data_IF_154108504453
#
_entry.id   IF_154108504453
#
_cell.length_a   1.000
_cell.length_b   1.000
_cell.length_c   1.000
_cell.angle_alpha   90.00
_cell.angle_beta   90.00
_cell.angle_gamma   90.00
#
_symmetry.space_group_name_H-M   'P 1'
#
loop_
_entity.id
_entity.type
_entity.pdbx_description
1 polymer ?
#
# COMPACT_ATOMS: atom_id res chain seq x y z
N UNK A 1 -4.41 12.09 -11.68
CA UNK A 1 -5.15 12.73 -11.43
C UNK A 1 -5.35 13.29 -10.30
N UNK A 2 -5.06 12.77 -9.00
CA UNK A 2 -4.91 13.22 -7.52
C UNK A 2 -3.99 14.38 -7.30
N UNK A 3 -2.53 13.93 -8.11
CA UNK A 3 -1.43 14.99 -8.38
C UNK A 3 -1.98 16.01 -8.67
N UNK A 4 -2.84 15.99 -10.01
CA UNK A 4 -2.54 17.32 -10.50
C UNK A 4 -3.81 18.51 -9.19
N UNK A 5 -4.22 18.01 -8.67
CA UNK A 5 -4.45 19.08 -7.35
C UNK A 5 -4.00 19.40 -6.57
N UNK A 6 -2.96 18.92 -6.18
CA UNK A 6 -1.40 19.96 -5.35
C UNK A 6 -1.15 21.28 -6.23
N UNK A 7 -1.63 21.47 -7.97
CA UNK A 7 -0.87 22.67 -8.53
C UNK A 7 -2.19 23.51 -7.69
N UNK A 8 -3.39 23.49 -8.32
CA UNK A 8 -4.06 24.67 -7.56
C UNK A 8 -4.93 23.96 -6.13
N UNK A 9 -4.66 24.61 -5.04
CA UNK A 9 -4.73 23.85 -3.58
C UNK A 9 -5.91 24.46 -3.04
N UNK A 10 -7.38 24.26 -3.83
CA UNK A 10 -8.51 24.35 -3.52
C UNK A 10 -9.03 23.26 -2.96
N UNK A 11 -9.65 23.45 -1.96
CA UNK A 11 -10.59 22.80 -0.81
C UNK A 11 -11.61 21.47 -1.59
N UNK A 12 -12.66 21.88 -2.62
CA UNK A 12 -13.15 21.65 -3.66
C UNK A 12 -12.61 20.13 -4.28
N UNK A 13 -11.38 21.01 -4.87
CA UNK A 13 -10.72 19.71 -6.00
C UNK A 13 -9.98 18.99 -4.97
N UNK A 14 -9.64 18.99 -4.02
CA UNK A 14 -8.83 18.05 -3.13
C UNK A 14 -9.62 17.25 -2.87
N UNK A 15 -10.86 17.29 -2.15
CA UNK A 15 -11.94 16.44 -1.98
C UNK A 15 -12.71 15.26 -2.89
N UNK A 16 -12.59 16.46 -4.47
CA UNK A 16 -13.67 15.64 -5.10
C UNK A 16 -12.25 14.50 -6.31
N UNK A 17 -11.25 15.01 -5.88
CA UNK A 17 -10.14 14.36 -6.61
C UNK A 17 -9.71 13.30 -5.94
N UNK A 18 -9.82 13.07 -3.95
CA UNK A 18 -9.64 12.15 -3.10
C UNK A 18 -10.77 11.21 -3.35
N UNK A 19 -12.09 11.39 -3.85
CA UNK A 19 -13.05 10.56 -4.16
C UNK A 19 -12.65 9.84 -5.08
N UNK A 20 -12.86 10.17 -6.28
CA UNK A 20 -12.47 9.81 -7.60
C UNK A 20 -10.85 8.57 -7.59
N UNK A 21 -9.82 9.34 -7.07
CA UNK A 21 -8.73 8.47 -6.40
C UNK A 21 -9.33 6.98 -5.78
N UNK A 22 -10.11 7.15 -4.15
CA UNK A 22 -10.09 6.35 -4.17
C UNK A 22 -11.28 5.00 -4.48
N UNK A 23 -12.12 5.40 -5.12
CA UNK A 23 -13.15 4.63 -6.38
C UNK A 23 -12.40 4.03 -7.42
N UNK A 24 -11.45 4.67 -8.06
CA UNK A 24 -10.35 4.60 -9.28
C UNK A 24 -9.01 3.40 -8.25
N UNK A 25 -8.98 3.62 -7.33
CA UNK A 25 -8.22 2.58 -6.72
C UNK A 25 -8.86 1.03 -5.94
N UNK A 26 -9.59 1.17 -5.92
CA UNK A 26 -10.58 0.19 -5.06
C UNK A 26 -10.97 -0.76 -6.99
N UNK A 27 -11.23 -0.31 -8.31
CA UNK A 27 -11.09 -1.01 -9.03
C UNK A 27 -9.97 -1.71 -9.81
N UNK A 28 -8.91 -0.79 -9.65
CA UNK A 28 -7.59 -1.42 -9.94
C UNK A 28 -6.97 -2.72 -9.10
N UNK A 29 -7.32 -2.16 -7.50
CA UNK A 29 -6.89 -3.20 -6.72
C UNK A 29 -7.66 -4.40 -7.09
N UNK A 30 -9.32 -4.72 -7.27
CA UNK A 30 -9.38 -5.93 -7.88
C UNK A 30 -9.11 -6.43 -9.00
N UNK A 31 -9.24 -5.30 -10.19
CA UNK A 31 -8.59 -5.73 -11.18
C UNK A 31 -7.14 -6.43 -11.51
N UNK A 32 -6.19 -6.02 -10.47
CA UNK A 32 -5.68 -6.75 -10.41
C UNK A 32 -5.24 -8.26 -9.80
N UNK A 33 -6.20 -7.89 -8.81
CA UNK A 33 -5.91 -9.34 -7.92
C UNK A 33 -6.68 -10.37 -9.10
N UNK A 34 -7.57 -10.20 -9.61
CA UNK A 34 -8.32 -11.11 -11.03
C UNK A 34 -7.12 -11.03 -12.11
N UNK A 35 -6.32 -9.94 -12.11
CA UNK A 35 -5.93 -10.19 -13.44
C UNK A 35 -4.42 -11.38 -13.33
N UNK A 36 -3.97 -11.52 -11.91
CA UNK A 36 -2.84 -12.21 -11.45
C UNK A 36 -3.34 -13.72 -11.12
N UNK A 37 -4.65 -13.37 -10.65
CA UNK A 37 -5.03 -15.03 -10.57
C UNK A 37 -5.54 -16.11 -12.15
N UNK A 38 -5.58 -14.85 -13.04
CA UNK A 38 -6.32 -15.54 -14.35
C UNK A 38 -4.96 -16.06 -14.95
N UNK A 39 -3.53 -14.93 -14.73
CA UNK A 39 -2.37 -15.81 -14.92
C UNK A 39 -1.47 -16.41 -14.59
N UNK A 40 -2.35 -16.91 -13.31
CA UNK A 40 -1.31 -17.59 -12.41
C UNK A 40 -1.88 -19.36 -11.81
N UNK A 41 -0.95 -20.18 -11.65
CA UNK A 41 -1.34 -21.50 -11.77
C UNK A 41 -1.71 -21.75 -9.99
N UNK A 42 -2.33 -22.66 -9.23
CA UNK A 42 -2.33 -22.58 -7.73
C UNK A 42 -0.90 -23.16 -7.11
N UNK A 43 0.12 -23.92 -7.91
CA UNK A 43 1.42 -23.59 -7.59
C UNK A 43 2.46 -22.38 -7.68
N UNK A 44 2.17 -21.10 -8.85
CA UNK A 44 2.51 -20.35 -8.87
C UNK A 44 2.20 -19.00 -8.27
N UNK A 45 0.83 -19.14 -7.97
CA UNK A 45 0.02 -17.54 -7.53
C UNK A 45 0.69 -17.55 -6.36
N UNK A 46 0.98 -17.57 -5.11
CA UNK A 46 1.77 -17.57 -4.66
C UNK A 46 3.20 -16.46 -4.40
N UNK A 47 4.31 -17.29 -6.13
CA UNK A 47 5.35 -16.93 -6.35
C UNK A 47 4.97 -15.31 -6.81
N UNK A 48 4.18 -15.44 -8.21
CA UNK A 48 3.76 -14.20 -9.04
C UNK A 48 3.32 -13.30 -7.96
N UNK A 49 1.95 -13.25 -7.47
CA UNK A 49 2.18 -12.21 -6.48
C UNK A 49 2.65 -12.18 -5.65
N UNK A 50 3.80 -12.65 -4.99
CA UNK A 50 5.14 -11.75 -3.68
C UNK A 50 6.05 -11.37 -5.45
N UNK A 51 6.31 -11.38 -6.19
CA UNK A 51 7.12 -10.59 -7.29
C UNK A 51 6.20 -9.52 -7.91
N UNK A 52 5.27 -9.41 -8.05
CA UNK A 52 4.11 -8.11 -8.29
C UNK A 52 4.26 -7.00 -6.99
N UNK A 53 3.99 -7.87 -5.74
CA UNK A 53 4.30 -6.86 -4.32
C UNK A 53 5.72 -6.23 -4.14
N UNK A 54 6.88 -7.24 -4.37
CA UNK A 54 7.98 -6.71 -4.67
C UNK A 54 8.08 -5.74 -5.25
N UNK A 55 7.67 -5.84 -6.67
CA UNK A 55 7.78 -4.51 -7.72
C UNK A 55 6.74 -3.53 -6.95
N UNK A 56 5.62 -3.78 -7.10
CA UNK A 56 5.22 -2.31 -6.23
C UNK A 56 6.09 -1.03 -5.13
N UNK A 57 6.24 -2.64 -4.42
CA UNK A 57 7.07 -1.40 -2.96
C UNK A 57 8.32 -1.09 -3.62
N UNK A 58 9.03 -1.26 -4.63
CA UNK A 58 10.09 -0.95 -5.17
C UNK A 58 9.89 0.41 -5.97
N UNK A 59 8.60 0.64 -6.37
CA UNK A 59 8.40 1.95 -6.82
C UNK A 59 7.93 3.06 -5.49
N UNK A 60 7.03 2.38 -3.96
CA UNK A 60 7.82 3.05 -2.75
C UNK A 60 8.70 3.69 -2.15
N UNK A 61 9.58 2.78 -2.56
CA UNK A 61 11.25 3.26 -2.56
C UNK A 61 11.89 4.43 -3.21
N UNK A 62 11.59 4.28 -4.66
CA UNK A 62 11.72 4.99 -5.60
C UNK A 62 11.04 6.02 -4.99
N UNK A 63 10.07 6.23 -5.05
CA UNK A 63 9.24 7.52 -5.00
C UNK A 63 9.34 8.59 -3.62
N UNK A 64 9.79 7.55 -2.61
CA UNK A 64 10.11 8.37 -1.45
C UNK A 64 11.82 8.91 -1.15
N UNK A 65 12.57 7.89 -1.94
CA UNK A 65 14.01 8.39 -2.14
C UNK A 65 13.93 9.89 -2.78
N UNK A 66 13.15 9.79 -4.11
CA UNK A 66 13.58 11.16 -4.65
C UNK A 66 12.76 12.26 -4.31
N UNK A 67 11.48 12.46 -3.55
CA UNK A 67 10.79 13.29 -2.64
C UNK A 67 11.94 13.45 -1.69
N UNK A 68 12.76 12.97 -0.94
CA UNK A 68 13.37 12.90 0.39
C UNK A 68 14.72 14.08 -0.65
N UNK A 69 15.17 13.46 -1.63
CA UNK A 69 16.49 14.07 -2.06
C UNK A 69 15.66 16.07 -2.81
N UNK A 70 14.64 15.86 -2.90
CA UNK A 70 13.90 17.11 -3.96
C UNK A 70 13.56 17.81 -2.99
N UNK A 71 13.53 17.86 -1.60
CA UNK A 71 13.34 18.09 0.60
C UNK A 71 14.39 18.72 0.56
N UNK A 72 15.84 18.08 0.36
CA UNK A 72 17.04 18.12 0.90
C UNK A 72 17.11 19.69 0.91
N UNK A 73 17.65 20.06 1.87
CA UNK A 73 18.13 21.27 2.67
C UNK A 73 17.25 22.47 2.24
N UNK A 74 15.79 21.98 2.02
CA UNK A 74 14.74 23.00 1.96
C UNK A 74 13.70 23.03 3.59
N UNK A 75 13.71 24.48 4.16
CA UNK A 75 13.20 24.36 5.39
C UNK A 75 11.19 24.68 4.91
N UNK A 76 11.50 25.19 3.81
CA UNK A 76 9.91 25.54 3.18
C UNK A 76 9.80 24.67 1.70
N UNK A 77 8.22 24.30 2.22
CA UNK A 77 7.70 23.93 0.73
C UNK A 77 7.27 24.27 -0.15
N UNK A 78 8.67 25.36 -0.66
CA UNK A 78 8.10 26.42 -1.96
C UNK A 78 6.87 25.86 -2.82
N UNK A 79 6.32 26.89 -3.45
CA UNK A 79 5.89 26.91 -4.53
C UNK A 79 6.81 25.82 -5.63
N UNK A 80 7.67 26.67 -5.87
CA UNK A 80 8.74 26.10 -7.26
C UNK A 80 9.09 24.74 -6.65
N UNK A 81 9.48 24.16 -5.91
CA UNK A 81 9.99 22.98 -5.70
C UNK A 81 8.72 21.97 -5.48
N UNK A 82 7.42 22.70 -4.52
CA UNK A 82 6.21 21.59 -4.97
C UNK A 82 5.83 21.47 -6.32
N UNK A 83 6.15 22.54 -7.21
CA UNK A 83 5.27 22.06 -8.57
C UNK A 83 6.61 21.53 -9.22
N UNK A 84 7.47 21.41 -8.82
CA UNK A 84 8.77 20.31 -9.56
C UNK A 84 7.90 18.88 -9.30
N UNK A 85 8.26 19.40 -7.87
CA UNK A 85 8.14 17.40 -7.58
C UNK A 85 6.52 16.68 -8.11
N UNK A 86 5.64 17.14 -7.92
CA UNK A 86 4.35 17.20 -8.60
C UNK A 86 4.47 16.72 -10.37
N UNK A 87 4.73 18.20 -10.85
CA UNK A 87 4.68 17.76 -12.44
C UNK A 87 5.69 16.50 -12.30
N UNK A 88 7.16 16.03 -12.16
CA UNK A 88 7.58 15.02 -12.38
C UNK A 88 6.98 13.75 -11.92
N UNK A 89 6.49 13.52 -10.89
CA UNK A 89 5.32 12.48 -10.42
C UNK A 89 4.13 12.42 -11.17
N UNK A 90 3.96 13.71 -12.01
CA UNK A 90 2.62 12.97 -12.92
C UNK A 90 2.88 12.67 -14.29
N UNK A 91 4.22 13.18 -15.17
CA UNK A 91 4.71 12.37 -16.16
C UNK A 91 5.06 11.12 -15.71
N UNK A 92 5.50 10.73 -14.74
CA UNK A 92 5.84 9.25 -14.36
C UNK A 92 4.55 8.27 -14.14
N UNK A 93 3.43 8.97 -13.42
CA UNK A 93 2.15 8.21 -13.77
C UNK A 93 1.33 8.29 -14.53
N UNK A 94 1.51 9.03 -15.30
CA UNK A 94 0.55 8.98 -16.98
C UNK A 94 1.91 8.32 -18.32
N UNK A 95 2.90 8.19 -17.80
CA UNK A 95 3.65 7.27 -18.79
C UNK A 95 3.76 5.50 -17.97
N UNK A 96 3.62 5.64 -16.63
CA UNK A 96 2.81 4.36 -15.78
C UNK A 96 1.90 3.78 -16.48
N UNK A 97 0.95 4.66 -16.72
CA UNK A 97 -0.99 4.34 -17.24
C UNK A 97 -0.38 3.75 -18.31
N UNK A 98 -0.34 4.78 -19.58
CA UNK A 98 0.58 4.23 -20.75
C UNK A 98 0.47 2.67 -20.91
N UNK A 99 1.49 2.42 -20.08
CA UNK A 99 2.20 0.45 -20.04
C UNK A 99 0.82 -0.10 -20.07
N UNK A 100 0.02 0.65 -18.86
CA UNK A 100 -1.32 -0.67 -19.24
C UNK A 100 -1.66 -1.41 -20.83
N UNK A 101 -1.58 -0.46 -22.11
CA UNK A 101 -1.87 -0.77 -22.83
C UNK A 101 -1.22 -1.74 -23.43
N UNK A 102 -0.20 -1.97 -23.11
CA UNK A 102 0.69 -3.15 -23.60
C UNK A 102 0.65 -4.41 -22.80
N UNK A 103 -0.74 -4.25 -21.68
CA UNK A 103 -0.97 -5.50 -20.72
C UNK A 103 -1.59 -6.64 -22.01
N UNK A 104 -1.01 -7.92 -21.58
CA UNK A 104 -1.71 -9.01 -22.58
C UNK A 104 -2.88 -9.32 -21.84
N UNK A 105 -3.92 -9.32 -22.68
CA UNK A 105 -5.01 -9.97 -22.48
C UNK A 105 -4.70 -11.45 -21.62
N UNK A 106 -5.41 -11.77 -20.58
CA UNK A 106 -5.58 -13.07 -19.61
C UNK A 106 -5.68 -14.29 -20.58
N UNK A 107 -5.18 -15.43 -20.76
CA UNK A 107 -5.09 -16.31 -21.80
C UNK A 107 -5.92 -17.61 -20.84
N UNK A 108 -6.47 -18.50 -21.36
CA UNK A 108 -6.37 -19.86 -20.41
C UNK A 108 -5.20 -20.83 -20.57
N UNK A 109 -5.12 -21.74 -19.46
CA UNK A 109 -4.60 -22.84 -19.66
C UNK A 109 -4.02 -23.38 -21.22
N UNK A 110 -4.77 -23.26 -21.92
CA UNK A 110 -5.10 -24.12 -23.15
C UNK A 110 -4.63 -23.01 -24.23
N UNK A 111 -3.95 -21.92 -23.70
CA UNK A 111 -3.67 -21.02 -24.52
C UNK A 111 -5.03 -20.03 -25.12
N UNK A 112 -6.14 -20.46 -25.23
CA UNK A 112 -7.00 -19.29 -25.86
C UNK A 112 -7.11 -18.40 -25.02
N UNK A 113 -7.51 -17.09 -25.67
CA UNK A 113 -7.97 -15.85 -24.89
C UNK A 113 -9.40 -16.27 -23.92
N UNK A 114 -9.11 -15.66 -22.89
CA UNK A 114 -10.21 -15.97 -21.38
C UNK A 114 -11.51 -15.06 -22.09
N UNK A 115 -11.84 -15.67 -23.37
CA UNK A 115 -13.23 -15.18 -24.24
C UNK A 115 -14.78 -15.13 -23.31
N UNK A 116 -14.74 -15.40 -21.87
CA UNK A 116 -15.89 -16.02 -21.29
C UNK A 116 -16.31 -14.57 -20.06
N UNK A 117 -16.43 -13.89 -20.57
CA UNK A 117 -17.50 -13.02 -19.51
C UNK A 117 -18.94 -13.37 -19.84
N UNK A 118 -19.32 -14.51 -19.11
CA UNK A 118 -21.04 -14.93 -19.61
C UNK A 118 -22.02 -13.51 -19.19
N UNK A 119 -22.49 -13.09 -19.89
CA UNK A 119 -23.39 -11.75 -19.88
C UNK A 119 -24.43 -11.90 -18.82
N UNK A 120 -24.00 -12.13 -17.67
CA UNK A 120 -24.78 -11.89 -15.97
C UNK A 120 -25.07 -10.70 -16.10
N UNK A 121 -26.12 -10.52 -15.88
CA UNK A 121 -27.53 -9.07 -15.66
C UNK A 121 -26.19 -8.93 -14.34
N UNK A 122 -25.90 -7.06 -14.12
CA UNK A 122 -25.58 -6.51 -13.08
C UNK A 122 -25.96 -6.75 -11.99
N UNK A 123 -27.55 -6.79 -11.77
CA UNK A 123 -28.48 -7.17 -10.77
C UNK A 123 -28.22 -8.13 -10.08
N UNK A 124 -27.78 -9.12 -10.80
CA UNK A 124 -27.59 -10.62 -10.13
C UNK A 124 -25.46 -10.97 -9.94
N UNK A 125 -24.53 -10.03 -10.63
CA UNK A 125 -23.70 -9.99 -10.19
C UNK A 125 -23.45 -9.54 -8.63
N UNK A 126 -24.50 -7.80 -8.70
CA UNK A 126 -24.49 -7.41 -7.21
C UNK A 126 -25.23 -8.71 -6.50
N UNK A 127 -25.76 -9.06 -6.37
CA UNK A 127 -27.00 -10.32 -5.68
C UNK A 127 -25.77 -11.49 -5.53
N UNK A 128 -25.04 -11.81 -6.26
CA UNK A 128 -23.91 -12.80 -6.19
C UNK A 128 -22.92 -12.46 -5.24
N UNK A 129 -22.25 -11.37 -5.35
CA UNK A 129 -20.98 -10.44 -4.73
C UNK A 129 -21.48 -10.10 -3.39
N UNK A 130 -22.89 -9.37 -2.91
CA UNK A 130 -23.46 -9.52 -1.77
C UNK A 130 -24.03 -11.34 -1.15
N UNK A 131 -24.59 -12.03 -1.66
CA UNK A 131 -24.40 -13.91 -0.77
C UNK A 131 -23.08 -13.95 -0.54
N UNK A 132 -21.92 -13.70 -1.21
CA UNK A 132 -20.66 -13.80 -0.69
C UNK A 132 -20.36 -13.30 0.15
N UNK A 133 -20.18 -11.95 0.32
CA UNK A 133 -19.94 -11.37 1.36
C UNK A 133 -20.33 -11.77 2.49
N UNK A 134 -21.75 -12.33 2.60
CA UNK A 134 -22.84 -13.15 3.94
C UNK A 134 -22.31 -14.24 4.32
N UNK A 135 -21.44 -14.99 3.48
CA UNK A 135 -21.02 -16.09 4.05
C UNK A 135 -20.46 -16.18 5.50
N UNK A 136 -20.30 -17.73 5.92
CA UNK A 136 -19.71 -17.77 7.23
C UNK A 136 -18.12 -17.34 7.14
N UNK A 137 -17.33 -17.62 6.15
CA UNK A 137 -15.65 -18.09 6.16
C UNK A 137 -15.43 -16.37 5.57
N UNK A 138 -16.39 -15.42 4.21
CA UNK A 138 -16.02 -14.41 4.09
C UNK A 138 -16.93 -13.10 5.25
N UNK A 139 -17.25 -13.68 6.11
CA UNK A 139 -17.62 -12.60 6.99
C UNK A 139 -16.52 -12.08 8.83
N UNK A 140 -15.87 -13.56 8.13
CA UNK A 140 -14.59 -13.83 9.36
C UNK A 140 -13.68 -13.09 8.82
N UNK A 141 -13.22 -12.95 7.44
CA UNK A 141 -12.17 -12.25 6.50
C UNK A 141 -12.95 -10.83 6.62
N UNK A 142 -13.74 -10.42 6.70
CA UNK A 142 -14.16 -9.24 6.42
C UNK A 142 -13.27 -8.27 7.59
N UNK A 143 -13.87 -8.99 9.06
CA UNK A 143 -12.99 -7.99 10.42
C UNK A 143 -11.89 -8.37 10.10
N UNK A 144 -10.89 -8.91 9.49
CA UNK A 144 -9.67 -8.85 9.44
C UNK A 144 -9.11 -7.55 8.18
N UNK A 145 -9.98 -8.24 7.01
CA UNK A 145 -10.09 -6.80 5.76
C UNK A 145 -10.27 -5.19 6.14
N UNK A 146 -10.88 -4.55 6.97
CA UNK A 146 -11.30 -3.85 7.98
C UNK A 146 -9.90 -3.43 8.82
N UNK A 147 -9.70 -4.21 9.51
CA UNK A 147 -8.35 -4.31 10.47
C UNK A 147 -7.14 -3.65 9.44
N UNK A 148 -7.13 -4.74 8.41
CA UNK A 148 -6.18 -4.40 7.68
C UNK A 148 -5.70 -2.90 6.96
N UNK A 149 -7.56 -2.88 6.84
CA UNK A 149 -7.54 -1.22 6.36
C UNK A 149 -7.59 0.02 7.10
N UNK A 150 -7.73 -0.38 7.78
CA UNK A 150 -7.51 0.84 9.30
C UNK A 150 -5.81 0.90 9.49
N UNK A 151 -5.15 -0.25 9.77
CA UNK A 151 -3.82 0.10 9.97
C UNK A 151 -3.08 0.25 8.54
N UNK A 152 -3.07 -0.10 7.39
CA UNK A 152 -3.23 0.64 6.10
C UNK A 152 -3.38 2.33 5.96
N UNK A 153 -4.28 2.90 6.48
CA UNK A 153 -4.93 4.35 6.28
C UNK A 153 -4.51 5.18 7.83
N UNK A 154 -4.08 4.14 8.78
CA UNK A 154 -2.97 4.60 9.56
C UNK A 154 -1.52 4.89 9.21
N UNK A 155 -0.63 3.79 8.70
CA UNK A 155 0.93 4.27 8.73
C UNK A 155 1.18 5.39 7.35
N UNK A 156 -0.02 5.60 6.56
CA UNK A 156 0.03 5.89 5.04
C UNK A 156 -0.18 7.28 4.94
N UNK A 157 -1.45 7.87 6.39
CA UNK A 157 -1.37 8.93 6.43
C UNK A 157 -1.15 9.40 7.80
N UNK A 158 -2.09 9.24 8.62
CA UNK A 158 -1.52 9.58 10.46
C UNK A 158 -0.42 9.54 10.96
N UNK A 159 0.45 8.41 10.85
CA UNK A 159 1.50 8.14 11.15
C UNK A 159 2.60 9.26 10.58
N UNK A 160 2.85 8.98 8.79
CA UNK A 160 3.53 9.77 8.20
C UNK A 160 3.43 11.50 8.43
N UNK A 161 2.11 12.02 8.56
CA UNK A 161 1.25 13.29 8.57
C UNK A 161 2.60 13.96 9.84
N UNK A 162 2.12 12.86 11.00
CA UNK A 162 2.35 13.11 12.74
C UNK A 162 3.84 13.37 12.84
N UNK A 163 4.80 12.73 11.45
CA UNK A 163 6.11 13.13 11.94
C UNK A 163 6.31 14.47 11.56
N UNK A 164 6.02 14.67 10.30
CA UNK A 164 6.17 15.79 9.74
C UNK A 164 5.61 17.15 10.63
N UNK A 165 4.45 16.85 11.18
CA UNK A 165 3.71 18.04 12.07
C UNK A 165 4.92 17.93 13.15
N UNK A 166 6.15 16.94 14.02
CA UNK A 166 6.51 17.21 15.61
C UNK A 166 7.86 18.16 14.95
N UNK A 167 7.71 19.61 14.77
CA UNK A 167 8.82 20.08 14.72
C UNK A 167 9.94 20.42 15.77
N UNK A 168 10.15 19.28 16.94
CA UNK A 168 10.74 19.13 17.55
C UNK A 168 12.16 17.90 17.14
N UNK A 169 11.44 17.48 16.44
CA UNK A 169 12.56 16.38 15.37
C UNK A 169 13.52 17.13 14.68
N UNK A 170 13.45 18.79 14.38
CA UNK A 170 14.48 18.97 14.01
C UNK A 170 13.82 20.19 12.56
N UNK A 171 15.07 20.98 11.89
CA UNK A 171 14.53 21.56 11.14
C UNK A 171 14.35 20.84 10.06
N UNK A 172 14.18 19.51 9.76
CA UNK A 172 14.65 18.92 8.57
C UNK A 172 13.22 17.61 8.78
N UNK A 173 12.12 18.34 10.10
CA UNK A 173 11.19 17.22 9.94
C UNK A 173 10.37 16.87 8.59
N UNK A 174 9.83 17.57 7.92
CA UNK A 174 9.44 17.48 6.18
C UNK A 174 10.34 16.37 6.05
N UNK A 175 11.84 16.03 5.52
CA UNK A 175 12.45 15.36 5.02
C UNK A 175 12.46 14.02 5.78
N UNK A 176 12.07 14.05 7.16
CA UNK A 176 11.75 12.81 7.77
C UNK A 176 10.35 11.99 7.52
N UNK A 177 9.26 12.70 7.05
CA UNK A 177 8.11 11.74 6.24
C UNK A 177 8.68 11.20 5.16
N UNK A 178 9.65 11.54 4.28
CA UNK A 178 9.91 10.89 3.35
C UNK A 178 10.94 9.67 3.80
N UNK A 179 11.39 10.04 4.62
CA UNK A 179 12.48 8.83 5.51
C UNK A 179 11.04 7.70 6.07
N UNK A 180 10.42 8.12 6.18
CA UNK A 180 9.16 6.99 6.85
C UNK A 180 8.73 6.17 5.92
N UNK A 181 8.30 6.93 5.23
CA UNK A 181 8.17 6.34 4.34
C UNK A 181 9.01 5.08 2.78
N UNK A 182 10.11 5.47 3.18
CA UNK A 182 11.28 4.62 2.74
C UNK A 182 11.58 3.26 3.13
N UNK A 183 11.36 3.89 4.72
CA UNK A 183 11.83 2.50 5.80
C UNK A 183 10.28 1.90 5.64
N UNK A 184 8.82 1.89 5.70
CA UNK A 184 7.71 1.30 5.67
C UNK A 184 8.28 0.48 4.40
N UNK A 185 8.61 0.89 3.28
CA UNK A 185 9.26 0.09 1.95
C UNK A 185 9.98 -0.26 2.55
N UNK A 186 10.95 -0.43 2.79
CA UNK A 186 12.51 -1.51 3.22
C UNK A 186 11.39 -2.67 3.82
N UNK A 187 10.42 -2.16 5.21
CA UNK A 187 9.59 -3.43 5.71
C UNK A 187 8.98 -4.22 5.26
N UNK A 188 7.88 -3.87 4.69
CA UNK A 188 7.18 -4.43 3.24
C UNK A 188 8.05 -5.56 2.40
N UNK A 189 9.15 -5.22 1.99
CA UNK A 189 9.66 -5.59 0.87
C UNK A 189 10.53 -6.93 1.93
N UNK A 190 10.81 -6.66 2.82
CA UNK A 190 11.87 -7.44 4.00
C UNK A 190 10.33 -8.66 4.27
N UNK A 191 9.57 -8.35 4.92
CA UNK A 191 8.34 -9.31 5.44
C UNK A 191 7.86 -10.10 4.06
N UNK A 192 7.36 -9.27 3.34
CA UNK A 192 7.36 -10.09 1.76
C UNK A 192 8.57 -11.27 1.80
N UNK A 193 9.70 -11.18 1.78
CA UNK A 193 10.67 -11.56 1.34
C UNK A 193 10.45 -12.91 2.63
N UNK A 194 10.95 -12.48 4.01
CA UNK A 194 10.66 -13.26 4.91
C UNK A 194 9.66 -14.47 4.77
N UNK A 195 8.23 -13.92 4.88
CA UNK A 195 6.74 -14.66 4.63
C UNK A 195 6.81 -15.30 3.58
N UNK A 196 7.63 -15.31 2.61
CA UNK A 196 7.76 -15.81 1.45
C UNK A 196 8.40 -17.25 1.24
N UNK A 197 9.91 -16.99 1.95
CA UNK A 197 10.35 -17.91 2.45
C UNK A 197 9.98 -19.05 3.39
N UNK A 198 9.94 -18.32 4.42
CA UNK A 198 9.48 -19.12 6.15
C UNK A 198 7.98 -19.74 5.50
N UNK A 199 7.32 -19.15 4.65
CA UNK A 199 5.76 -20.14 4.13
C UNK A 199 6.09 -20.90 2.94
N UNK A 200 7.22 -21.24 2.38
CA UNK A 200 7.24 -22.25 1.88
C UNK A 200 7.55 -23.41 1.64
N UNK A 201 6.59 -24.29 1.70
CA UNK A 201 6.91 -25.94 1.83
C UNK A 201 7.29 -26.62 0.85
N UNK A 202 9.09 -26.49 1.09
CA UNK A 202 10.00 -27.20 0.32
C UNK A 202 10.00 -28.43 0.24
N UNK A 203 9.04 -29.44 -0.60
CA UNK A 203 9.03 -30.74 -1.08
C UNK A 203 9.75 -30.56 -1.84
N UNK A 204 11.28 -31.60 -1.31
CA UNK A 204 12.53 -32.22 -2.22
C UNK A 204 12.30 -33.46 -1.55
N UNK A 205 13.12 -34.21 -2.31
CA UNK A 205 12.80 -35.51 -2.96
C UNK A 205 13.29 -36.83 -1.31
N UNK A 206 13.55 -36.20 0.00
CA UNK A 206 13.23 -37.17 1.05
C UNK A 206 12.96 -36.36 2.36
N UNK A 207 12.74 -35.11 2.43
CA UNK A 207 12.81 -34.27 3.56
C UNK A 207 11.60 -33.20 3.67
N UNK A 208 10.09 -33.66 4.11
CA UNK A 208 9.41 -32.32 4.26
C UNK A 208 9.44 -31.66 5.46
N UNK A 209 10.14 -30.22 5.13
CA UNK A 209 10.23 -29.11 5.75
C UNK A 209 9.40 -28.91 5.71
N UNK A 210 8.13 -28.85 6.42
CA UNK A 210 7.05 -28.00 6.75
C UNK A 210 7.54 -26.40 7.48
N UNK A 211 7.33 -25.31 6.45
CA UNK A 211 7.91 -24.50 6.45
C UNK A 211 6.75 -23.77 7.44
N UNK A 212 6.92 -22.34 8.25
CA UNK A 212 5.95 -22.23 9.73
C UNK A 212 4.72 -21.88 9.45
N UNK A 213 3.62 -22.21 10.20
CA UNK A 213 2.37 -22.58 10.05
C UNK A 213 1.82 -21.17 10.05
N UNK A 214 1.13 -21.03 8.94
CA UNK A 214 0.16 -19.66 9.09
C UNK A 214 -0.47 -19.46 9.94
N UNK A 215 -0.80 -19.90 11.65
CA UNK A 215 -1.16 -19.40 12.75
C UNK A 215 0.19 -19.05 13.39
N UNK A 216 1.11 -19.26 13.28
CA UNK A 216 2.53 -19.08 13.65
C UNK A 216 3.26 -16.98 13.00
N UNK A 217 2.63 -17.55 11.62
CA UNK A 217 2.72 -16.23 11.09
C UNK A 217 1.60 -15.06 11.18
N UNK A 218 0.94 -15.10 11.84
CA UNK A 218 -0.30 -14.48 12.06
C UNK A 218 -0.22 -13.98 13.96
N UNK A 219 0.46 -15.21 14.30
CA UNK A 219 0.73 -14.62 16.01
C UNK A 219 2.11 -13.54 16.09
N UNK A 220 2.94 -13.77 15.04
CA UNK A 220 4.32 -13.25 15.29
C UNK A 220 3.95 -11.55 14.36
N UNK A 221 3.03 -11.29 13.63
CA UNK A 221 2.61 -9.87 13.08
C UNK A 221 1.62 -9.26 14.15
N UNK A 222 0.84 -10.51 14.86
CA UNK A 222 0.28 -9.34 16.10
C UNK A 222 1.24 -8.69 17.19
N UNK A 223 2.02 -9.42 17.24
CA UNK A 223 3.14 -9.36 18.58
C UNK A 223 3.44 -7.88 17.89
N UNK A 224 4.25 -7.98 16.68
CA UNK A 224 4.84 -6.74 15.96
C UNK A 224 4.15 -5.74 16.14
N UNK A 225 2.91 -6.04 15.43
CA UNK A 225 2.22 -4.74 15.59
C UNK A 225 1.47 -3.85 16.62
N UNK A 226 1.38 -5.04 17.91
CA UNK A 226 1.84 -4.21 19.26
C UNK A 226 2.99 -3.50 19.48
N UNK A 227 3.43 -4.43 19.26
CA UNK A 227 5.07 -3.52 19.92
C UNK A 227 4.81 -1.79 19.20
N UNK A 228 5.01 -2.41 18.00
CA UNK A 228 4.84 -1.02 16.61
C UNK A 228 4.54 0.09 17.33
N UNK A 229 2.72 -0.15 17.76
CA UNK A 229 1.69 1.12 18.15
C UNK A 229 2.35 1.08 19.23
N UNK A 230 3.06 0.38 20.44
CA UNK A 230 3.06 0.96 21.60
C UNK A 230 4.43 1.88 21.52
N UNK A 231 5.52 1.66 20.58
CA UNK A 231 6.96 2.18 20.18
C UNK A 231 5.77 3.73 19.41
N UNK A 232 5.13 3.75 18.72
CA UNK A 232 4.66 4.40 18.16
C UNK A 232 3.58 5.80 18.78
N UNK A 233 3.27 5.03 20.31
CA UNK A 233 2.70 6.64 21.32
C UNK A 233 3.83 6.85 22.11
N UNK A 234 4.80 6.19 22.50
CA UNK A 234 6.24 6.73 23.14
C UNK A 234 6.79 7.71 22.40
N UNK A 235 7.11 7.66 20.98
CA UNK A 235 7.65 8.70 20.38
C UNK A 235 7.13 9.69 19.57
N UNK A 236 5.48 9.37 19.55
CA UNK A 236 5.27 10.68 18.53
C UNK A 236 4.00 11.67 19.82
N UNK A 237 3.90 12.92 19.96
CA UNK A 237 3.04 13.56 21.04
C UNK A 237 1.40 13.19 20.30
N UNK A 238 0.46 13.42 21.56
CA UNK A 238 -1.12 13.09 20.51
C UNK A 238 -1.52 14.56 20.30
N UNK A 239 -0.53 15.32 19.82
CA UNK A 239 -1.22 16.61 19.21
C UNK A 239 -0.78 16.37 17.92
N UNK A 240 0.27 15.72 17.47
CA UNK A 240 0.96 15.70 16.62
C UNK A 240 0.02 15.39 14.87
N UNK A 241 -1.24 14.43 15.00
CA UNK A 241 -1.92 14.00 13.93
C UNK A 241 -2.85 15.43 13.43
N UNK A 242 -2.80 16.37 14.59
CA UNK A 242 -3.83 17.38 14.27
C UNK A 242 -3.32 18.79 13.82
N UNK A 243 -1.73 19.23 13.89
CA UNK A 243 -1.20 20.17 12.93
C UNK A 243 0.08 20.46 13.52
N UNK A 244 0.96 21.38 13.70
CA UNK A 244 2.37 21.16 13.46
C UNK A 244 2.32 21.59 15.20
N UNK A 245 3.59 20.95 15.90
CA UNK A 245 3.02 21.03 17.85
C UNK A 245 4.80 20.62 17.93
N UNK A 246 5.00 21.32 19.07
CA UNK A 246 6.14 21.39 19.81
C UNK A 246 6.22 20.55 21.08
N UNK A 247 5.08 19.77 21.15
CA UNK A 247 4.95 19.38 22.56
C UNK A 247 5.70 18.17 22.07
N UNK A 248 6.23 17.35 24.15
CA UNK A 248 6.86 16.20 24.38
C UNK A 248 5.98 15.18 24.14
N UNK A 249 6.93 14.27 23.35
CA UNK A 249 6.10 12.94 23.77
C UNK A 249 6.90 12.45 25.38
N UNK A 250 6.27 11.12 25.59
CA UNK A 250 7.12 10.41 26.52
C UNK A 250 8.22 10.05 26.55
N UNK A 251 9.38 10.06 25.14
CA UNK A 251 10.52 10.13 25.42
C UNK A 251 11.03 11.60 24.46
N UNK A 252 12.02 12.11 24.99
CA UNK A 252 12.12 13.48 24.16
C UNK A 252 13.11 12.33 22.57
N UNK A 253 12.40 13.34 21.43
CA UNK A 253 13.20 13.08 20.52
C UNK A 253 14.25 13.95 20.47
#
# INVERSE_FOLDING_TARGET
MFLVSYLWLTTFILYFMSAIQGFGAAILWTAQGTYLTLNSDPSTMSRNTGIFWTISNISMLLGNAFVSYALRDKSDFDDSTRTFIYIVLIIVSAFGTLLFLFLRSPVNQEGTLNERVEIISFTQEIKNTMSLFLTKDMRLLNITFFFTGLSLSFYSSVYSSSIGFTKRMGFNSKQLVGLSGLFIGIGEILGGLIFSILGQKTSDNNTTIKGLSHSAVIAIGFIVNIITYGLIIINLPDDSPFGDTTASSYINP
#
